data_IF_463815739592
#
_entry.id   IF_463815739592
#
_cell.length_a   1.000
_cell.length_b   1.000
_cell.length_c   1.000
_cell.angle_alpha   90.00
_cell.angle_beta   90.00
_cell.angle_gamma   90.00
#
_symmetry.space_group_name_H-M   'P 1'
#
loop_
_entity.id
_entity.type
_entity.pdbx_description
1 polymer ?
#
# COMPACT_ATOMS: atom_id res chain seq x y z
N UNK A 1 3.48 -1.01 -25.90
CA UNK A 1 4.02 0.32 -25.50
C UNK A 1 2.84 1.39 -25.73
N UNK A 2 2.99 2.05 -24.75
CA UNK A 2 1.75 2.89 -24.33
C UNK A 2 2.07 4.33 -25.07
N UNK A 3 0.83 4.90 -25.45
CA UNK A 3 0.93 6.17 -26.44
C UNK A 3 0.35 7.24 -25.88
N UNK A 4 0.77 8.61 -25.93
CA UNK A 4 0.15 10.04 -25.90
C UNK A 4 -1.65 9.74 -25.38
N UNK A 5 -2.20 8.82 -26.20
CA UNK A 5 -3.75 8.22 -26.26
C UNK A 5 -4.27 7.90 -24.85
N UNK A 6 -3.52 7.41 -24.19
CA UNK A 6 -3.38 5.97 -22.85
C UNK A 6 -3.19 6.87 -22.07
N UNK A 7 -2.50 7.82 -21.70
CA UNK A 7 -2.44 8.83 -20.55
C UNK A 7 -3.43 9.10 -19.80
N UNK A 8 -4.60 9.64 -20.24
CA UNK A 8 -5.49 9.91 -19.52
C UNK A 8 -6.87 8.42 -18.81
N UNK A 9 -6.10 7.09 -19.01
CA UNK A 9 -6.67 5.71 -18.56
C UNK A 9 -5.65 5.60 -17.64
N UNK A 10 -4.25 5.77 -17.53
CA UNK A 10 -2.92 5.31 -16.67
C UNK A 10 -3.18 5.89 -15.55
N UNK A 11 -4.01 7.23 -15.44
CA UNK A 11 -3.89 8.23 -14.41
C UNK A 11 -5.24 7.92 -13.88
N UNK A 12 -5.95 7.09 -14.22
CA UNK A 12 -7.73 6.76 -13.07
C UNK A 12 -6.64 5.58 -11.90
N UNK A 13 -7.09 5.19 -11.12
CA UNK A 13 -7.12 4.93 -9.86
C UNK A 13 -7.40 3.57 -10.41
N UNK A 14 -6.51 2.37 -9.64
CA UNK A 14 -6.65 1.14 -9.50
C UNK A 14 -6.89 0.65 -8.01
N UNK A 15 -7.85 -0.07 -8.00
CA UNK A 15 -8.36 -0.28 -6.43
C UNK A 15 -8.02 -1.51 -6.06
N UNK A 16 -7.20 -1.84 -4.93
CA UNK A 16 -7.43 -3.19 -4.62
C UNK A 16 -7.37 -3.21 -3.28
N UNK A 17 -7.89 -4.63 -2.94
CA UNK A 17 -8.47 -4.97 -1.84
C UNK A 17 -7.76 -6.01 -0.93
N UNK A 18 -7.59 -5.92 -0.27
CA UNK A 18 -6.25 -6.72 0.64
C UNK A 18 -6.74 -6.33 2.08
N UNK A 19 -5.64 -7.47 2.20
CA UNK A 19 -5.65 -7.89 4.22
C UNK A 19 -4.05 -7.35 4.35
N UNK A 20 -4.16 -6.60 5.29
CA UNK A 20 -2.81 -6.31 6.10
C UNK A 20 -2.66 -6.68 7.49
N UNK A 21 -1.88 -7.20 8.39
CA UNK A 21 -2.03 -7.37 9.75
C UNK A 21 -3.68 -7.72 10.29
N UNK A 22 -3.95 -8.32 9.57
CA UNK A 22 -5.56 -9.18 9.81
C UNK A 22 -6.77 -8.09 9.73
N UNK A 23 -6.49 -7.43 9.18
CA UNK A 23 -6.86 -5.81 8.86
C UNK A 23 -7.56 -5.61 7.14
N UNK A 24 -8.38 -5.69 6.94
CA UNK A 24 -9.22 -5.35 4.92
C UNK A 24 -9.01 -4.28 4.88
N UNK A 25 -8.07 -3.36 3.67
CA UNK A 25 -8.57 -2.25 3.19
C UNK A 25 -8.75 -2.13 2.03
N UNK A 26 -9.51 -1.39 1.47
CA UNK A 26 -9.12 -0.67 -0.26
C UNK A 26 -8.74 0.31 -0.29
N UNK A 27 -7.62 -0.22 -0.94
CA UNK A 27 -6.53 0.90 -0.99
C UNK A 27 -6.93 1.48 -2.87
N UNK A 28 -5.82 2.94 -3.06
CA UNK A 28 -6.42 3.09 -4.04
C UNK A 28 -4.93 3.48 -4.78
N UNK A 29 -4.57 3.09 -5.85
CA UNK A 29 -3.39 3.48 -6.16
C UNK A 29 -3.36 3.82 -7.35
N UNK A 30 -2.29 3.66 -8.37
CA UNK A 30 -2.52 4.40 -9.76
C UNK A 30 -0.62 4.11 -10.35
N UNK A 31 -0.91 4.44 -11.74
CA UNK A 31 0.10 4.16 -12.42
C UNK A 31 1.31 5.29 -12.18
N UNK A 32 2.30 4.92 -11.99
CA UNK A 32 3.68 5.92 -11.52
C UNK A 32 4.01 5.51 -10.13
N UNK A 33 3.11 5.03 -9.51
CA UNK A 33 3.63 4.64 -8.21
C UNK A 33 4.30 3.07 -7.83
N UNK A 34 5.09 2.63 -6.85
CA UNK A 34 5.29 1.60 -6.81
C UNK A 34 4.19 0.66 -6.58
N UNK A 35 4.45 -0.88 -7.38
CA UNK A 35 3.94 -1.83 -7.11
C UNK A 35 2.26 -1.61 -7.00
N UNK A 36 1.54 -1.08 -8.66
CA UNK A 36 0.09 0.01 -8.40
C UNK A 36 -0.89 -0.98 -8.77
N UNK A 37 -0.28 -2.86 -8.67
CA UNK A 37 -1.50 -3.21 -9.29
C UNK A 37 -1.66 -4.67 -7.71
N UNK A 38 -0.66 -4.91 -6.88
CA UNK A 38 -0.70 -5.74 -5.91
C UNK A 38 -0.34 -5.33 -4.92
N UNK A 39 -0.35 -5.51 -3.52
CA UNK A 39 0.90 -5.53 -2.51
C UNK A 39 1.79 -6.30 -3.24
N UNK A 40 3.31 -5.56 -3.19
CA UNK A 40 4.45 -5.81 -3.03
C UNK A 40 4.89 -7.12 -2.57
N UNK A 41 5.62 -8.23 -3.09
CA UNK A 41 5.88 -9.50 -1.56
C UNK A 41 6.79 -9.34 -0.84
N UNK A 42 7.39 -8.11 -1.26
CA UNK A 42 8.60 -7.87 0.12
C UNK A 42 7.99 -6.95 0.93
N UNK A 43 6.42 -5.88 0.89
CA UNK A 43 6.11 -5.31 1.91
C UNK A 43 4.89 -6.43 2.31
N UNK A 44 4.69 -7.79 1.54
CA UNK A 44 3.75 -8.56 2.56
C UNK A 44 4.84 -9.48 3.45
N UNK A 45 6.14 -9.88 3.40
CA UNK A 45 7.00 -10.15 3.51
C UNK A 45 7.28 -9.31 5.09
N UNK A 46 7.56 -8.37 5.04
CA UNK A 46 7.82 -6.95 6.03
C UNK A 46 6.46 -7.49 6.99
N UNK A 47 5.66 -7.15 6.35
CA UNK A 47 4.02 -7.01 7.31
C UNK A 47 4.00 -8.61 8.48
N UNK A 48 4.66 -10.09 7.71
CA UNK A 48 4.69 -10.89 8.58
C UNK A 48 5.57 -11.09 9.35
N UNK A 49 6.42 -10.26 9.81
CA UNK A 49 7.97 -10.07 10.90
C UNK A 49 7.74 -8.82 11.58
N UNK A 50 7.18 -7.52 11.05
CA UNK A 50 6.81 -6.42 11.46
C UNK A 50 6.38 -6.66 13.08
N UNK A 51 6.90 -6.63 14.00
CA UNK A 51 6.00 -6.05 15.81
C UNK A 51 5.70 -5.07 15.52
N UNK A 52 5.06 -4.26 16.02
CA UNK A 52 4.23 -2.78 16.52
C UNK A 52 3.58 -3.35 17.63
N UNK A 53 3.98 -2.95 18.89
CA UNK A 53 2.46 -2.70 19.82
C UNK A 53 1.80 -1.55 19.70
N UNK A 54 0.68 -1.81 20.63
CA UNK A 54 -0.33 -0.37 20.60
C UNK A 54 0.20 1.33 20.55
N UNK A 55 1.41 1.13 21.28
CA UNK A 55 1.86 3.17 21.71
C UNK A 55 2.65 2.96 20.66
N UNK A 56 3.81 2.43 20.01
CA UNK A 56 4.60 2.33 19.55
C UNK A 56 3.96 3.65 18.21
N UNK A 57 5.21 4.55 18.52
CA UNK A 57 5.23 5.56 16.68
C UNK A 57 5.93 5.77 16.06
N UNK A 58 5.24 5.52 14.83
CA UNK A 58 5.62 4.98 13.66
C UNK A 58 6.05 5.57 12.73
N UNK A 59 6.95 5.45 11.70
CA UNK A 59 7.29 6.04 10.45
C UNK A 59 7.52 4.94 9.45
N UNK A 60 6.92 5.79 8.49
CA UNK A 60 6.78 4.91 6.91
C UNK A 60 7.27 5.73 5.59
N UNK A 61 8.36 5.46 5.74
CA UNK A 61 9.32 6.49 4.91
C UNK A 61 9.27 5.78 3.38
N UNK A 62 9.07 5.96 2.23
CA UNK A 62 9.00 6.20 1.11
C UNK A 62 7.42 5.18 1.01
N UNK A 63 6.54 5.98 1.56
CA UNK A 63 4.98 4.74 1.70
C UNK A 63 4.54 4.32 0.73
N UNK A 64 4.83 5.18 -0.30
CA UNK A 64 4.55 5.17 -1.13
C UNK A 64 2.61 5.21 -1.43
N UNK A 65 1.87 4.39 -2.05
CA UNK A 65 0.27 4.48 -1.68
C UNK A 65 -0.48 3.80 -0.34
N UNK A 66 1.05 3.68 0.53
CA UNK A 66 0.45 3.69 2.50
C UNK A 66 0.64 2.61 2.95
N UNK A 67 0.54 1.29 2.54
CA UNK A 67 0.14 -0.10 2.78
C UNK A 67 0.70 -0.44 4.11
N UNK A 68 1.76 0.06 4.54
CA UNK A 68 2.53 -0.59 5.19
C UNK A 68 2.12 0.71 6.61
N UNK A 69 2.12 1.81 6.77
CA UNK A 69 1.68 3.18 7.05
C UNK A 69 0.11 2.34 7.72
N UNK A 70 -1.20 2.66 6.82
CA UNK A 70 -2.10 2.45 7.01
C UNK A 70 -2.50 1.25 8.09
N UNK A 71 -1.56 0.23 7.92
CA UNK A 71 -1.53 -1.28 8.45
C UNK A 71 -1.53 -0.86 9.79
N UNK A 72 -0.36 -0.80 10.20
CA UNK A 72 0.50 -0.04 11.43
C UNK A 72 -0.03 1.15 12.14
N UNK A 73 -0.96 1.89 11.65
CA UNK A 73 -2.02 2.62 11.52
C UNK A 73 -3.32 2.60 12.63
N UNK A 74 -3.63 1.04 11.87
CA UNK A 74 -5.16 0.11 12.80
C UNK A 74 -4.02 -0.34 13.47
N UNK A 75 -3.17 -1.19 13.66
CA UNK A 75 -2.75 -1.96 14.82
C UNK A 75 -1.83 -1.13 15.65
N UNK A 76 -1.66 -0.07 15.59
CA UNK A 76 -1.11 0.92 16.81
C UNK A 76 -2.37 2.27 17.19
N UNK A 77 -3.10 1.92 18.06
CA UNK A 77 -4.14 2.74 18.31
C UNK A 77 -4.33 2.79 19.73
#
# INVERSE_FOLDING_TARGET
MFDRKDIAQLKTDIILDVELLNSRFKLHTRWGVFSPRSIDDGTQLLMRYIGANENDLCLDLGCGYGPIGLALARQCH
#
